data_IF_773595333136
#
_entry.id   IF_773595333136
#
_cell.length_a   1.000
_cell.length_b   1.000
_cell.length_c   1.000
_cell.angle_alpha   90.00
_cell.angle_beta   90.00
_cell.angle_gamma   90.00
#
_symmetry.space_group_name_H-M   'P 1'
#
loop_
_entity.id
_entity.type
_entity.pdbx_description
1 polymer ?
#
# COMPACT_ATOMS: atom_id res chain seq x y z
N UNK A 1 0.05 -2.22 -27.08
CA UNK A 1 0.49 -3.59 -26.75
C UNK A 1 -0.16 -3.79 -25.39
N UNK A 2 -1.15 -4.67 -25.13
CA UNK A 2 -1.24 -5.29 -24.04
C UNK A 2 -0.30 -6.07 -23.24
N UNK A 3 -0.38 -5.14 -22.10
CA UNK A 3 0.77 -5.47 -21.00
C UNK A 3 0.22 -7.35 -20.54
N UNK A 4 1.16 -7.87 -20.30
CA UNK A 4 0.78 -9.24 -19.69
C UNK A 4 1.49 -10.12 -18.71
N UNK A 5 0.87 -10.14 -17.46
CA UNK A 5 1.57 -10.48 -16.31
C UNK A 5 0.85 -11.98 -15.90
N UNK A 6 2.42 -12.37 -16.01
CA UNK A 6 2.12 -14.62 -15.60
C UNK A 6 2.41 -14.66 -14.52
N UNK A 7 2.01 -15.71 -13.64
CA UNK A 7 2.30 -16.58 -12.25
C UNK A 7 2.60 -17.74 -12.78
N UNK A 8 3.91 -18.09 -11.76
CA UNK A 8 4.05 -19.27 -11.79
C UNK A 8 3.64 -19.77 -11.09
N UNK A 9 2.93 -21.34 -11.26
CA UNK A 9 2.21 -21.92 -10.37
C UNK A 9 3.62 -22.70 -9.22
N UNK A 10 4.24 -22.65 -9.45
CA UNK A 10 5.18 -23.41 -8.18
C UNK A 10 5.13 -22.23 -7.07
N UNK A 11 5.06 -20.89 -7.38
CA UNK A 11 4.56 -19.84 -6.17
C UNK A 11 3.32 -19.80 -5.67
N UNK A 12 2.34 -19.54 -6.52
CA UNK A 12 1.05 -19.07 -6.13
C UNK A 12 0.14 -21.01 -6.06
N UNK A 13 1.06 -22.05 -6.26
CA UNK A 13 -0.06 -23.08 -5.39
C UNK A 13 1.32 -23.73 -4.39
N UNK A 14 1.84 -23.32 -4.16
CA UNK A 14 2.52 -23.70 -2.78
C UNK A 14 2.08 -23.25 -1.69
N UNK A 15 2.00 -24.34 -0.91
CA UNK A 15 1.61 -23.92 0.85
C UNK A 15 1.61 -23.04 1.51
N UNK A 16 3.17 -22.31 1.51
CA UNK A 16 3.05 -21.40 1.95
C UNK A 16 2.68 -20.11 1.52
N UNK A 17 1.58 -19.95 -0.05
CA UNK A 17 0.76 -19.26 -0.20
C UNK A 17 -0.54 -19.58 0.19
N UNK A 18 -0.94 -20.85 0.11
CA UNK A 18 -2.34 -21.29 0.40
C UNK A 18 -2.45 -21.09 1.54
N UNK A 19 -2.04 -21.30 2.42
CA UNK A 19 -1.96 -21.17 4.11
C UNK A 19 -2.02 -19.52 3.88
N UNK A 20 -1.93 -18.40 3.52
CA UNK A 20 -2.18 -17.15 3.93
C UNK A 20 -3.62 -16.75 3.67
N UNK A 21 -3.87 -15.88 4.38
CA UNK A 21 -5.27 -15.45 4.42
C UNK A 21 -5.88 -15.08 2.75
N UNK A 22 -7.05 -15.05 2.57
CA UNK A 22 -7.61 -14.45 0.74
C UNK A 22 -7.20 -13.26 0.55
N UNK A 23 -7.44 -12.75 1.85
CA UNK A 23 -6.83 -10.90 1.19
C UNK A 23 -5.44 -11.08 1.43
N UNK A 24 -4.66 -11.56 2.10
CA UNK A 24 -3.35 -11.69 1.56
C UNK A 24 -2.81 -11.95 0.16
N UNK A 25 -3.33 -13.02 -0.06
CA UNK A 25 -3.11 -13.73 -1.44
C UNK A 25 -3.81 -12.94 -2.33
N UNK A 26 -5.00 -12.08 -2.43
CA UNK A 26 -4.97 -11.29 -3.13
C UNK A 26 -4.69 -10.18 -3.32
N UNK A 27 -4.38 -9.44 -2.04
CA UNK A 27 -3.21 -8.40 -2.07
C UNK A 27 -1.66 -8.32 -2.76
N UNK A 28 -1.48 -9.76 -2.75
CA UNK A 28 -0.28 -10.28 -3.48
C UNK A 28 -0.33 -10.02 -5.51
N UNK A 29 -1.63 -10.72 -5.99
CA UNK A 29 -2.00 -11.16 -7.26
C UNK A 29 -2.35 -9.25 -7.66
N UNK A 30 -2.81 -8.13 -6.69
CA UNK A 30 -2.57 -7.12 -7.21
C UNK A 30 -1.44 -6.43 -7.10
N UNK A 31 -0.63 -6.10 -6.62
CA UNK A 31 0.50 -6.32 -6.44
C UNK A 31 1.69 -6.61 -7.32
N UNK A 32 1.32 -7.93 -8.10
CA UNK A 32 2.41 -8.36 -9.17
C UNK A 32 1.54 -7.57 -10.99
N UNK A 33 0.05 -7.12 -10.46
CA UNK A 33 -0.62 -6.70 -11.76
C UNK A 33 -0.05 -5.39 -12.23
N UNK A 34 -0.18 -4.56 -10.80
CA UNK A 34 0.67 -3.19 -10.98
C UNK A 34 1.84 -2.84 -10.95
N UNK A 35 2.94 -4.30 -10.63
CA UNK A 35 4.02 -3.84 -10.57
C UNK A 35 4.51 -3.76 -12.60
N UNK A 36 5.96 -2.93 -12.22
CA UNK A 36 6.45 -2.65 -13.76
C UNK A 36 7.26 -3.71 -14.08
N UNK A 37 8.09 -3.64 -15.52
CA UNK A 37 8.87 -5.02 -16.03
C UNK A 37 9.60 -5.72 -15.04
N UNK A 38 10.27 -4.55 -14.25
CA UNK A 38 11.21 -5.38 -13.45
C UNK A 38 10.37 -5.50 -11.65
N UNK A 39 9.46 -5.77 -11.60
CA UNK A 39 8.57 -5.95 -10.51
C UNK A 39 8.64 -5.17 -9.05
N UNK A 40 8.79 -3.60 -9.34
CA UNK A 40 8.95 -2.63 -8.61
C UNK A 40 6.70 -1.78 -8.64
N UNK A 41 6.73 -1.58 -7.36
CA UNK A 41 5.50 -0.33 -6.88
C UNK A 41 5.12 0.07 -6.07
N UNK A 42 5.56 1.27 -6.87
CA UNK A 42 5.37 2.53 -6.38
C UNK A 42 4.49 2.63 -5.11
N UNK A 43 3.27 2.41 -5.46
CA UNK A 43 1.93 2.82 -4.57
C UNK A 43 1.22 1.06 -3.78
N UNK A 44 2.34 1.15 -2.95
CA UNK A 44 1.51 -0.31 -2.32
C UNK A 44 0.58 0.09 -1.64
N UNK A 45 0.42 1.03 -0.72
CA UNK A 45 -0.72 1.59 0.27
C UNK A 45 -1.78 1.88 -0.33
N UNK A 46 -1.68 2.42 -1.45
CA UNK A 46 -2.78 2.67 -2.37
C UNK A 46 -4.16 1.52 -2.86
N UNK A 47 -2.73 0.63 -3.34
CA UNK A 47 -3.25 -0.86 -3.99
C UNK A 47 -4.03 -1.14 -2.61
N UNK A 48 -3.46 -1.64 -1.65
CA UNK A 48 -3.57 -2.15 -0.58
C UNK A 48 -5.42 -1.13 0.04
N UNK A 49 -5.61 -0.03 0.14
CA UNK A 49 -6.90 0.64 -0.12
C UNK A 49 -7.86 0.28 -1.02
N UNK A 50 -7.61 0.21 -1.94
CA UNK A 50 -8.24 0.02 -3.26
C UNK A 50 -8.76 -1.10 -3.06
N UNK A 51 -8.36 -2.49 -3.05
CA UNK A 51 -8.65 -3.64 -2.74
C UNK A 51 -9.14 -4.00 -1.58
N UNK A 52 -9.24 -2.60 -0.29
CA UNK A 52 -9.38 -2.99 0.73
C UNK A 52 -8.87 -4.43 1.90
N UNK A 53 -7.31 -4.33 1.61
CA UNK A 53 -6.94 -5.26 2.37
C UNK A 53 -6.56 -4.20 3.76
N UNK A 54 -6.07 -5.38 4.76
CA UNK A 54 -5.29 -4.53 6.03
C UNK A 54 -3.68 -4.16 6.13
N UNK A 55 -3.26 -3.74 6.56
CA UNK A 55 -1.76 -3.67 6.67
C UNK A 55 -1.44 -5.05 7.34
N UNK A 56 -1.75 -5.85 8.38
CA UNK A 56 -1.69 -7.09 8.59
C UNK A 56 -1.34 -8.05 7.07
N UNK A 57 -2.41 -7.65 6.46
CA UNK A 57 -2.15 -8.75 5.06
C UNK A 57 -0.72 -8.45 4.27
N UNK A 58 -0.48 -7.29 4.18
CA UNK A 58 0.66 -6.46 3.72
C UNK A 58 1.72 -7.28 4.53
N UNK A 59 1.54 -7.06 5.80
CA UNK A 59 2.70 -7.64 6.69
C UNK A 59 3.27 -9.16 6.72
N UNK A 60 2.09 -9.44 6.34
CA UNK A 60 2.09 -11.15 6.13
C UNK A 60 3.10 -11.66 4.80
N UNK A 61 3.30 -10.47 3.60
CA UNK A 61 3.58 -10.81 2.52
C UNK A 61 4.80 -10.76 3.02
N UNK A 62 5.07 -9.78 3.64
CA UNK A 62 6.79 -9.02 4.25
C UNK A 62 7.41 -10.06 5.02
N UNK A 63 6.67 -10.40 5.76
CA UNK A 63 7.33 -11.77 6.60
C UNK A 63 7.75 -13.11 5.94
N UNK A 64 6.56 -14.09 5.06
CA UNK A 64 6.66 -14.49 4.04
C UNK A 64 7.69 -14.13 2.99
N UNK A 65 8.05 -13.45 2.82
CA UNK A 65 9.40 -12.98 1.78
C UNK A 65 8.29 -12.90 0.43
N UNK A 66 7.33 -12.95 0.30
CA UNK A 66 6.89 -12.22 -1.22
C UNK A 66 6.68 -11.00 -1.44
N UNK A 67 7.19 -10.03 -0.58
CA UNK A 67 7.66 -8.94 -1.11
C UNK A 67 8.57 -8.49 -0.68
N UNK A 68 9.70 -7.77 -0.85
CA UNK A 68 10.71 -6.74 -0.42
C UNK A 68 10.31 -5.12 -0.20
N UNK A 69 10.57 -4.41 0.84
CA UNK A 69 10.39 -3.39 1.01
C UNK A 69 11.18 -2.23 1.34
N UNK A 70 11.41 -1.40 0.77
CA UNK A 70 12.48 -0.36 0.91
C UNK A 70 11.98 0.99 1.87
N UNK A 71 13.32 1.75 2.18
CA UNK A 71 12.83 2.74 2.98
C UNK A 71 11.79 4.00 2.42
N UNK A 72 11.95 4.09 1.16
CA UNK A 72 11.07 4.56 0.49
C UNK A 72 9.88 4.34 0.24
N UNK A 73 9.27 3.16 0.91
CA UNK A 73 8.27 2.35 0.85
C UNK A 73 7.61 1.62 -0.56
N UNK A 74 8.63 2.01 -1.40
CA UNK A 74 8.47 1.05 -2.52
C UNK A 74 8.79 -0.36 -2.39
N UNK A 75 8.08 -1.11 -3.11
CA UNK A 75 8.33 -2.61 -2.99
C UNK A 75 8.78 -3.16 -4.05
N UNK A 76 9.50 -4.02 -4.15
CA UNK A 76 9.48 -5.54 -5.14
C UNK A 76 8.86 -6.75 -4.78
N UNK A 77 8.57 -7.19 -6.17
CA UNK A 77 8.06 -8.62 -6.12
C UNK A 77 9.02 -9.54 -6.15
N UNK A 78 9.55 -10.50 -4.89
CA UNK A 78 10.55 -11.24 -4.83
C UNK A 78 10.84 -12.31 -5.77
N UNK A 79 9.50 -12.76 -6.24
CA UNK A 79 9.19 -13.97 -7.02
C UNK A 79 9.56 -13.21 -8.80
N UNK A 80 9.60 -12.09 -9.14
CA UNK A 80 8.57 -11.54 -10.59
C UNK A 80 9.77 -12.16 -11.35
N UNK A 81 11.22 -12.79 -11.01
CA UNK A 81 11.63 -13.02 -12.50
C UNK A 81 11.60 -14.60 -12.84
N UNK A 82 11.04 -15.53 -11.39
CA UNK A 82 10.04 -16.74 -11.52
C UNK A 82 8.54 -16.45 -12.62
N UNK A 83 8.28 -15.34 -12.10
CA UNK A 83 6.76 -14.93 -13.06
C UNK A 83 6.78 -14.71 -14.09
N UNK A 84 7.58 -13.53 -14.48
CA UNK A 84 7.33 -12.92 -15.64
C UNK A 84 8.76 -13.47 -16.40
N UNK A 85 9.17 -13.73 -17.42
CA UNK A 85 10.06 -13.79 -18.51
C UNK A 85 9.20 -12.30 -20.10
N UNK A 86 10.49 -11.24 -20.13
CA UNK A 86 9.71 -9.79 -20.42
C UNK A 86 11.08 -10.01 -21.78
N UNK A 87 10.57 -9.76 -23.01
CA UNK A 87 11.14 -10.45 -23.95
C UNK A 87 12.22 -8.67 -23.82
N UNK A 88 13.32 -8.39 -24.32
CA UNK A 88 14.47 -7.16 -24.60
C UNK A 88 13.43 -6.13 -25.32
N UNK A 89 13.14 -6.85 -26.58
CA UNK A 89 12.43 -5.66 -27.35
C UNK A 89 11.28 -4.88 -27.10
N UNK A 90 10.66 -5.23 -25.69
CA UNK A 90 9.19 -4.59 -25.02
C UNK A 90 9.81 -4.41 -23.54
N UNK A 91 10.81 -4.37 -22.78
CA UNK A 91 11.57 -4.38 -21.87
C UNK A 91 11.53 -3.04 -21.24
N UNK A 92 11.18 -2.22 -20.53
CA UNK A 92 10.81 -1.14 -19.89
C UNK A 92 11.72 -1.34 -18.14
N UNK A 93 12.79 -0.70 -17.81
CA UNK A 93 13.28 -0.79 -16.72
C UNK A 93 12.85 -0.40 -15.98
N UNK A 94 12.69 -0.54 -14.61
CA UNK A 94 12.06 0.71 -13.63
C UNK A 94 13.26 1.81 -13.11
N UNK A 95 12.02 2.51 -12.86
CA UNK A 95 12.41 4.35 -12.27
C UNK A 95 13.12 3.88 -11.46
N UNK A 96 13.07 3.33 -10.39
CA UNK A 96 13.34 2.73 -8.86
C UNK A 96 14.85 2.26 -9.24
N UNK A 97 15.91 3.03 -10.21
CA UNK A 97 17.00 2.53 -10.00
C UNK A 97 17.76 2.37 -8.68
N UNK A 98 17.93 3.20 -7.39
CA UNK A 98 18.11 3.43 -6.18
C UNK A 98 17.89 1.83 -5.72
N UNK A 99 16.83 1.41 -5.44
CA UNK A 99 16.09 0.48 -4.67
C UNK A 99 16.73 -0.28 -5.60
N UNK A 100 16.51 -0.71 -6.84
CA UNK A 100 17.32 -2.26 -7.70
C UNK A 100 18.60 -2.24 -7.57
N UNK A 101 19.37 -1.06 -7.04
CA UNK A 101 20.85 -1.14 -7.17
C UNK A 101 21.55 -2.00 -5.90
N UNK A 102 20.40 -1.91 -4.71
CA UNK A 102 20.70 -2.76 -3.42
C UNK A 102 19.89 -3.91 -3.91
N UNK A 103 19.78 -4.74 -4.86
CA UNK A 103 19.45 -5.92 -5.18
C UNK A 103 20.31 -7.09 -5.64
N UNK A 104 20.51 -8.46 -5.51
CA UNK A 104 20.85 -9.17 -6.32
C UNK A 104 19.91 -10.46 -6.67
N UNK A 105 20.49 -11.12 -7.87
CA UNK A 105 19.26 -11.90 -7.84
C UNK A 105 19.63 -13.40 -7.98
N UNK A 106 19.33 -14.05 -7.22
CA UNK A 106 19.67 -15.48 -6.40
C UNK A 106 20.03 -16.70 -8.05
N UNK A 107 20.15 -17.41 -7.55
CA UNK A 107 20.75 -19.02 -8.70
C UNK A 107 19.07 -18.94 -9.51
N UNK A 108 18.01 -19.16 -8.28
CA UNK A 108 17.03 -19.86 -8.88
C UNK A 108 15.70 -18.67 -9.02
N UNK A 109 16.67 -17.26 -9.74
CA UNK A 109 15.46 -16.12 -9.55
C UNK A 109 14.85 -15.46 -9.33
N UNK A 110 15.41 -15.30 -7.76
CA UNK A 110 14.89 -14.62 -6.53
C UNK A 110 15.34 -13.07 -6.34
N UNK A 111 14.58 -11.71 -6.02
CA UNK A 111 15.47 -10.76 -5.71
C UNK A 111 16.30 -11.05 -3.99
N UNK A 112 17.08 -10.58 -3.66
CA UNK A 112 17.56 -10.63 -2.67
C UNK A 112 17.97 -9.67 -2.28
N UNK A 113 17.67 -8.74 -0.97
CA UNK A 113 18.76 -7.43 -0.67
C UNK A 113 20.02 -8.18 -0.64
N UNK A 114 20.90 -7.04 -0.83
CA UNK A 114 22.54 -7.38 -0.35
C UNK A 114 22.76 -6.48 1.01
N UNK A 115 23.18 -7.01 1.33
CA UNK A 115 23.70 -7.09 3.03
C UNK A 115 23.70 -5.27 3.72
N UNK A 116 23.49 -4.60 3.01
CA UNK A 116 23.90 -3.11 3.38
C UNK A 116 22.73 -2.38 3.68
N UNK A 117 21.74 -3.25 3.92
CA UNK A 117 20.14 -2.12 4.69
C UNK A 117 19.71 -3.40 5.79
N UNK A 118 19.91 -2.78 7.41
CA UNK A 118 19.27 -3.08 8.16
C UNK A 118 17.75 -3.35 8.14
N UNK A 119 17.67 -4.07 8.64
CA UNK A 119 16.04 -4.87 9.24
C UNK A 119 15.71 -4.08 10.33
N UNK A 120 14.67 -2.76 9.65
CA UNK A 120 14.17 -2.13 9.88
C UNK A 120 12.84 -3.05 10.97
N UNK A 121 12.62 -3.85 11.62
CA UNK A 121 11.59 -4.10 12.60
C UNK A 121 10.30 -3.08 12.18
N UNK A 122 9.52 -3.77 11.53
CA UNK A 122 8.28 -3.11 11.93
C UNK A 122 7.84 -2.78 13.27
N UNK A 123 7.59 -1.44 13.57
CA UNK A 123 7.44 -0.86 14.84
C UNK A 123 6.73 0.84 14.58
N UNK A 124 7.44 1.28 13.94
CA UNK A 124 6.75 2.64 13.52
C UNK A 124 5.95 3.24 12.20
N UNK A 125 5.15 2.43 11.87
CA UNK A 125 4.12 3.20 11.21
C UNK A 125 3.68 4.07 12.45
N UNK A 126 4.04 5.12 12.50
CA UNK A 126 3.61 6.18 13.36
C UNK A 126 1.83 6.78 12.58
N UNK A 127 0.98 6.79 13.37
CA UNK A 127 -0.34 6.38 13.00
C UNK A 127 -0.26 8.33 12.75
N UNK A 128 0.16 8.83 11.14
CA UNK A 128 -0.45 10.20 11.08
C UNK A 128 -1.76 10.18 11.13
N UNK A 129 -3.07 10.05 11.53
CA UNK A 129 -3.79 10.57 11.97
C UNK A 129 -4.35 11.90 11.70
N UNK A 130 -4.76 11.73 10.37
CA UNK A 130 -5.35 13.13 9.77
C UNK A 130 -6.43 13.62 10.92
N UNK A 131 -6.41 13.87 12.09
CA UNK A 131 -7.16 14.27 12.85
C UNK A 131 -8.49 15.24 11.69
N UNK A 132 -9.09 15.00 11.30
CA UNK A 132 -10.13 15.91 10.51
C UNK A 132 -10.64 16.80 11.28
N UNK A 133 -9.95 17.88 12.01
CA UNK A 133 -11.01 18.70 12.76
C UNK A 133 -12.35 19.19 12.74
N UNK A 134 -13.29 18.16 13.43
CA UNK A 134 -14.67 18.30 13.39
C UNK A 134 -14.79 19.80 13.65
N UNK A 135 -15.40 20.70 12.61
CA UNK A 135 -15.88 21.88 13.03
C UNK A 135 -17.78 21.60 13.21
N UNK A 136 -17.62 21.16 14.39
CA UNK A 136 -19.24 21.57 15.03
C UNK A 136 -19.20 23.03 15.76
N UNK A 137 -19.94 23.43 14.70
CA UNK A 137 -21.42 24.35 15.56
C UNK A 137 -20.92 25.13 15.94
N UNK A 138 -21.48 26.37 15.32
CA UNK A 138 -22.75 27.20 16.25
C UNK A 138 -23.63 28.15 15.59
N UNK A 139 -25.16 26.81 16.05
CA UNK A 139 -26.77 27.60 15.51
C UNK A 139 -26.93 29.23 16.36
N UNK A 140 -27.56 29.74 15.27
CA UNK A 140 -28.04 30.80 15.90
C UNK A 140 -29.68 30.97 15.93
N UNK A 141 -29.83 30.28 17.77
CA UNK A 141 -31.04 30.35 17.58
C UNK A 141 -31.26 31.02 19.29
N UNK A 142 -31.72 32.30 19.13
CA UNK A 142 -32.55 32.36 20.56
C UNK A 142 -33.68 33.77 20.09
N UNK A 143 -34.83 33.38 20.73
CA UNK A 143 -36.07 34.32 20.47
C UNK A 143 -35.60 35.26 21.89
N UNK A 144 -37.17 36.59 21.40
CA UNK A 144 -36.89 37.75 22.26
C UNK A 144 -37.45 37.46 23.78
N UNK A 145 -37.17 38.50 24.21
CA UNK A 145 -38.26 39.53 25.12
C UNK A 145 -37.49 40.07 25.79
N UNK A 146 -38.11 41.37 26.39
CA UNK A 146 -38.01 42.51 27.23
C UNK A 146 -39.08 43.44 27.09
N UNK A 147 -39.76 43.25 28.27
CA UNK A 147 -40.59 44.31 28.33
C UNK A 147 -40.32 45.10 29.08
N UNK A 148 -41.74 46.27 29.00
CA UNK A 148 -41.61 47.26 30.62
C UNK A 148 -40.80 48.86 29.54
N UNK A 149 -41.46 50.61 29.79
CA UNK A 149 -43.23 50.75 30.28
C UNK A 149 -43.11 52.14 29.97
N UNK A 150 -43.40 52.72 29.19
CA UNK A 150 -44.32 54.00 29.90
C UNK A 150 -45.48 54.70 29.59
N UNK A 151 -46.03 55.04 30.57
CA UNK A 151 -47.40 55.22 30.72
C UNK A 151 -48.29 56.04 30.03
N UNK A 152 -49.65 56.98 29.87
CA UNK A 152 -50.46 57.45 30.29
C UNK A 152 -51.70 57.36 29.81
N UNK A 153 -52.82 57.48 30.19
CA UNK A 153 -54.07 57.44 29.81
C UNK A 153 -54.89 58.94 29.67
N UNK A 154 -55.86 59.38 28.89
CA UNK A 154 -56.57 60.05 28.83
C UNK A 154 -57.53 60.72 27.50
N UNK A 155 -58.96 59.95 28.16
CA UNK A 155 -60.06 60.25 27.52
C UNK A 155 -60.40 59.62 25.85
#
# INVERSE_FOLDING_TARGET
MAERRMFSKSIIWCDMFLEMPLSSQALYMHLNMSADDDGFVGNPKTILRMIGASEDDFKILVIKGFVIVFESGIIVITHWKRNNYIQKDRYKGTIYKDEKSYLNISNNNLYEKTERIYIQNVSALDTQDRIGKDRLDKGSIDKGRGEEENPHPKI
#
